data_IF_531596249140
#
_entry.id   IF_531596249140
#
_cell.length_a   1.000
_cell.length_b   1.000
_cell.length_c   1.000
_cell.angle_alpha   90.00
_cell.angle_beta   90.00
_cell.angle_gamma   90.00
#
_symmetry.space_group_name_H-M   'P 1'
#
loop_
_entity.id
_entity.type
_entity.pdbx_description
1 polymer ?
#
# COMPACT_ATOMS: atom_id res chain seq x y z
N UNK A 1 -14.80 -11.04 -11.13
CA UNK A 1 -15.58 -9.53 -10.70
C UNK A 1 -14.36 -8.89 -11.28
N UNK A 2 -13.52 -8.51 -11.79
CA UNK A 2 -12.56 -7.36 -11.56
C UNK A 2 -12.26 -6.46 -10.70
N UNK A 3 -11.50 -6.42 -9.76
CA UNK A 3 -11.50 -5.45 -8.78
C UNK A 3 -11.87 -4.00 -9.41
N UNK A 4 -12.10 -2.84 -8.88
CA UNK A 4 -12.38 -1.62 -9.49
C UNK A 4 -11.46 -0.90 -8.52
N UNK A 5 -10.73 0.01 -9.31
CA UNK A 5 -9.80 1.09 -8.78
C UNK A 5 -9.92 1.67 -7.24
N UNK A 6 -11.23 1.81 -7.08
CA UNK A 6 -11.83 2.26 -6.44
C UNK A 6 -12.32 1.32 -5.06
N UNK A 7 -12.50 0.63 -5.65
CA UNK A 7 -12.54 -0.73 -4.15
C UNK A 7 -11.11 -0.73 -3.33
N UNK A 8 -9.68 -1.02 -4.57
CA UNK A 8 -8.85 -1.17 -3.98
C UNK A 8 -8.23 0.62 -3.20
N UNK A 9 -8.45 1.74 -3.62
CA UNK A 9 -8.27 2.50 -2.90
C UNK A 9 -9.15 2.62 -1.82
N UNK A 10 -10.08 2.50 -1.72
CA UNK A 10 -11.16 2.21 -0.62
C UNK A 10 -10.36 0.93 1.06
N UNK A 11 -9.91 -0.25 0.52
CA UNK A 11 -9.36 -1.22 1.44
C UNK A 11 -7.73 -0.19 2.20
N UNK A 12 -7.24 0.46 0.70
CA UNK A 12 -5.90 1.04 1.09
C UNK A 12 -6.56 2.21 2.41
N UNK A 13 -7.02 2.85 2.17
CA UNK A 13 -7.76 3.82 3.35
C UNK A 13 -8.30 3.50 4.49
N UNK A 14 -9.43 2.55 4.07
CA UNK A 14 -10.21 1.91 5.45
C UNK A 14 -8.60 0.99 6.40
N UNK A 15 -8.29 -0.02 5.85
CA UNK A 15 -7.61 -0.40 6.51
C UNK A 15 -6.14 -0.64 6.21
N UNK A 16 -5.40 -0.29 5.45
CA UNK A 16 -4.41 -0.21 5.64
C UNK A 16 -3.35 1.26 6.42
N UNK A 17 -4.28 1.98 6.01
CA UNK A 17 -3.87 3.59 6.29
C UNK A 17 -3.72 3.67 7.91
N UNK A 18 -4.98 3.10 8.41
CA UNK A 18 -4.65 3.50 10.19
C UNK A 18 -3.62 2.47 10.64
N UNK A 19 -3.52 1.43 9.77
CA UNK A 19 -2.65 0.26 10.55
C UNK A 19 -0.89 1.27 10.46
N UNK A 20 -0.73 1.21 9.33
CA UNK A 20 0.67 2.29 8.81
C UNK A 20 0.73 3.45 9.80
N UNK A 21 -0.51 4.34 10.22
CA UNK A 21 -0.87 5.08 10.52
C UNK A 21 -0.58 5.05 12.37
N UNK A 22 -0.88 3.74 12.64
CA UNK A 22 -0.59 3.44 13.97
C UNK A 22 1.13 3.37 14.10
N UNK A 23 1.52 2.63 13.25
CA UNK A 23 2.96 2.33 13.35
C UNK A 23 3.68 3.82 13.06
N UNK A 24 3.36 4.98 12.89
CA UNK A 24 3.84 6.20 12.53
C UNK A 24 4.23 6.12 11.26
N UNK A 25 4.26 5.25 10.37
CA UNK A 25 4.68 5.84 9.27
C UNK A 25 3.70 5.80 8.12
N UNK A 26 4.30 6.65 7.27
CA UNK A 26 3.26 7.30 6.16
C UNK A 26 3.21 6.41 4.47
N UNK A 27 1.91 6.14 4.44
CA UNK A 27 1.49 5.50 2.80
C UNK A 27 1.11 6.24 2.16
N UNK A 28 1.81 5.87 1.24
CA UNK A 28 1.57 6.59 -0.44
C UNK A 28 0.97 5.83 -1.87
N UNK A 29 -0.14 5.90 -2.51
CA UNK A 29 -0.75 5.09 -3.98
C UNK A 29 0.42 6.25 -4.75
N UNK A 30 1.53 5.20 -5.30
CA UNK A 30 1.84 5.38 -6.63
C UNK A 30 1.18 5.52 -7.84
N UNK A 31 1.06 4.33 -7.72
CA UNK A 31 -0.11 3.62 -8.96
C UNK A 31 -1.07 2.20 -8.58
N UNK A 32 -2.34 2.64 -9.21
CA UNK A 32 -3.22 1.68 -9.13
C UNK A 32 -4.07 1.42 -10.44
N UNK A 33 -3.48 -0.02 -10.78
CA UNK A 33 -4.32 -0.61 -11.96
C UNK A 33 -5.11 -1.70 -11.56
N UNK A 34 -5.58 -2.34 -12.25
CA UNK A 34 -6.95 -3.46 -11.81
C UNK A 34 -5.93 -4.34 -11.72
N UNK A 35 -4.47 -5.04 -12.13
CA UNK A 35 -3.90 -5.74 -12.20
C UNK A 35 -2.29 -5.59 -11.36
N UNK A 36 -2.63 -4.38 -10.88
CA UNK A 36 -1.25 -3.92 -10.20
C UNK A 36 -1.38 -3.01 -8.97
N UNK A 37 -0.84 -3.22 -7.76
CA UNK A 37 -0.84 -1.82 -7.56
C UNK A 37 0.44 -1.59 -7.38
N UNK A 38 1.06 -0.11 -6.83
CA UNK A 38 2.32 0.19 -6.26
C UNK A 38 2.23 0.76 -4.86
N UNK A 39 2.26 0.82 -4.27
CA UNK A 39 2.13 1.69 -2.83
C UNK A 39 4.20 1.66 -2.49
N UNK A 40 3.96 3.24 -1.66
CA UNK A 40 5.45 3.66 -0.91
C UNK A 40 5.41 3.93 -0.10
N UNK A 41 5.77 3.69 0.86
CA UNK A 41 6.02 2.98 2.72
C UNK A 41 7.18 4.34 2.83
N UNK A 42 6.54 5.58 3.60
CA UNK A 42 7.69 6.56 4.07
C UNK A 42 7.60 6.89 5.68
N UNK A 43 7.98 7.43 5.99
CA UNK A 43 8.13 7.85 7.87
C UNK A 43 8.92 7.02 8.34
N UNK A 44 8.41 6.70 9.42
CA UNK A 44 8.68 5.62 10.50
C UNK A 44 9.78 4.46 9.68
N UNK A 45 8.53 3.87 8.87
CA UNK A 45 8.75 2.93 8.43
C UNK A 45 9.97 2.96 7.44
N UNK A 46 10.27 4.32 6.59
CA UNK A 46 11.90 4.41 5.78
C UNK A 46 12.54 3.51 6.68
N UNK A 47 13.42 2.80 6.35
CA UNK A 47 14.44 1.33 6.29
C UNK A 47 14.24 0.85 7.34
N UNK A 48 12.87 0.42 7.72
CA UNK A 48 12.92 -0.48 8.89
C UNK A 48 12.76 -2.16 8.20
N UNK A 49 13.48 -3.11 7.84
CA UNK A 49 13.08 -4.14 7.65
C UNK A 49 11.75 -4.78 8.29
N UNK A 50 11.21 -4.21 8.67
CA UNK A 50 9.51 -4.42 9.12
C UNK A 50 8.32 -4.05 8.16
N UNK A 51 9.01 -3.33 7.42
CA UNK A 51 8.19 -2.83 6.53
C UNK A 51 7.10 -3.98 5.29
N UNK A 52 8.38 -5.07 5.34
CA UNK A 52 8.19 -6.38 4.13
C UNK A 52 7.21 -7.22 5.40
N UNK A 53 7.17 -7.40 6.05
CA UNK A 53 6.10 -7.73 7.22
C UNK A 53 5.17 -7.39 6.61
N UNK A 54 4.81 -5.98 7.00
CA UNK A 54 3.31 -5.01 6.87
C UNK A 54 3.11 -5.47 5.31
N UNK A 55 4.08 -5.91 4.13
CA UNK A 55 3.61 -5.90 2.89
C UNK A 55 2.70 -7.05 2.74
N UNK A 56 3.39 -8.43 3.57
CA UNK A 56 2.84 -9.69 3.68
C UNK A 56 2.12 -9.99 4.12
N UNK A 57 1.74 -9.45 5.49
CA UNK A 57 1.05 -9.55 6.25
C UNK A 57 -0.42 -8.87 6.18
N UNK A 58 -0.43 -7.85 5.80
CA UNK A 58 -1.51 -6.41 5.89
C UNK A 58 -1.76 -6.17 4.30
N UNK A 59 -1.05 -5.94 3.29
CA UNK A 59 -1.26 -5.36 1.93
C UNK A 59 -1.60 -6.08 1.22
N UNK A 60 -0.66 -7.48 1.03
CA UNK A 60 -0.94 -8.72 -0.16
C UNK A 60 -2.34 -9.09 0.26
N UNK A 61 -2.89 -9.84 1.81
CA UNK A 61 -3.98 -10.38 1.56
C UNK A 61 -4.89 -9.72 1.79
N UNK A 62 -5.11 -8.66 2.15
CA UNK A 62 -6.05 -7.07 1.56
C UNK A 62 -6.48 -6.79 0.15
N UNK A 63 -5.28 -6.84 -0.70
CA UNK A 63 -5.63 -6.88 -2.13
C UNK A 63 -6.04 -8.21 -2.81
N UNK A 64 -5.41 -8.90 -2.64
CA UNK A 64 -5.81 -10.64 -3.08
C UNK A 64 -7.12 -10.98 -2.59
N UNK A 65 -7.87 -10.28 -1.72
CA UNK A 65 -9.24 -10.65 -1.19
C UNK A 65 -10.01 -9.90 -2.10
N UNK A 66 -9.75 -8.71 -2.74
CA UNK A 66 -10.55 -8.17 -3.72
C UNK A 66 -10.18 -8.56 -5.25
N UNK A 67 -8.84 -8.56 -5.61
CA UNK A 67 -7.74 -8.71 -6.69
C UNK A 67 -6.75 -10.15 -6.49
N UNK A 68 -7.32 -11.20 -6.59
CA UNK A 68 -6.39 -12.30 -5.89
C UNK A 68 -5.39 -12.87 -7.28
N UNK A 69 -5.26 -12.01 -8.57
CA UNK A 69 -4.18 -11.90 -9.35
C UNK A 69 -3.15 -10.52 -9.54
N UNK A 70 -3.82 -9.72 -8.78
CA UNK A 70 -3.02 -8.23 -9.05
C UNK A 70 -1.33 -8.71 -8.50
N UNK A 71 -0.68 -7.70 -9.43
CA UNK A 71 0.57 -7.81 -8.38
C UNK A 71 0.77 -6.66 -7.45
N UNK A 72 1.42 -6.88 -6.13
CA UNK A 72 1.32 -5.84 -5.20
C UNK A 72 2.95 -5.40 -5.36
N UNK A 73 3.42 -4.65 -5.30
CA UNK A 73 4.82 -3.69 -5.35
C UNK A 73 4.68 -2.65 -3.98
N UNK A 74 5.54 -3.03 -3.27
CA UNK A 74 5.48 -1.82 -2.18
C UNK A 74 7.05 -1.24 -2.11
N UNK A 75 7.59 -0.38 -2.28
CA UNK A 75 8.66 -0.23 -1.80
C UNK A 75 8.20 0.96 -0.70
N UNK A 76 9.61 1.20 -0.32
CA UNK A 76 9.71 1.90 1.00
C UNK A 76 11.46 2.97 0.96
N UNK A 77 11.53 4.08 2.00
CA UNK A 77 12.68 5.16 1.44
C UNK A 77 12.10 6.26 2.27
N UNK A 78 13.32 6.69 2.58
CA UNK A 78 13.55 8.82 2.42
C UNK A 78 12.73 9.25 1.14
N UNK A 79 12.76 8.80 0.08
CA UNK A 79 12.55 9.16 -1.69
C UNK A 79 11.22 9.04 -1.65
N UNK A 80 10.32 9.47 -1.42
CA UNK A 80 8.67 9.71 -2.36
C UNK A 80 8.76 9.65 -3.80
N UNK A 81 8.63 8.52 -4.41
CA UNK A 81 8.20 8.29 -5.98
C UNK A 81 7.34 9.87 -6.59
N UNK A 82 7.79 10.63 -7.55
CA UNK A 82 7.12 11.08 -8.40
C UNK A 82 5.69 10.70 -8.94
N UNK A 83 4.55 11.83 -8.34
CA UNK A 83 3.42 11.30 -8.75
C UNK A 83 2.52 10.32 -7.43
N UNK A 84 3.37 10.04 -6.54
CA UNK A 84 2.54 9.51 -5.20
C UNK A 84 1.64 10.00 -4.23
N UNK A 85 0.44 9.73 -4.21
CA UNK A 85 -0.46 10.44 -3.37
C UNK A 85 -0.83 10.06 -2.37
N UNK A 86 -0.51 10.62 -0.97
CA UNK A 86 -0.45 10.70 0.23
C UNK A 86 -1.99 10.20 0.55
N UNK A 87 -1.98 9.15 1.45
CA UNK A 87 -3.50 8.62 2.03
C UNK A 87 -3.78 8.69 3.45
N UNK A 88 -2.41 9.10 4.05
CA UNK A 88 -2.85 9.04 5.35
C UNK A 88 -3.31 10.54 6.19
#
# INVERSE_FOLDING_TARGET
MAATIEQLIRICREVIAPLVRADGGELYIVAIEPDQLTLHLAGLCSGCPGATLTKRAVIEPAVHAIAPAARVIVTNGARIPEGASLIT
#
